data_IF_675562268843
#
_entry.id   IF_675562268843
#
_cell.length_a   1.000
_cell.length_b   1.000
_cell.length_c   1.000
_cell.angle_alpha   90.00
_cell.angle_beta   90.00
_cell.angle_gamma   90.00
#
_symmetry.space_group_name_H-M   'P 1'
#
loop_
_entity.id
_entity.type
_entity.pdbx_description
1 polymer ?
#
# COMPACT_ATOMS: atom_id res chain seq x y z
N UNK A 1 -12.31 -2.89 2.50
CA UNK A 1 -12.38 -4.76 2.29
C UNK A 1 -13.64 -4.72 1.70
N UNK A 2 -13.41 -5.20 0.22
CA UNK A 2 -14.61 -5.48 -0.26
C UNK A 2 -15.03 -6.63 0.47
N UNK A 3 -16.51 -5.92 0.77
CA UNK A 3 -17.77 -6.88 1.62
C UNK A 3 -18.59 -7.22 0.97
N UNK A 4 -18.14 -8.41 0.75
CA UNK A 4 -19.26 -10.09 0.21
C UNK A 4 -20.00 -10.78 1.48
N UNK A 5 -21.25 -10.89 1.25
CA UNK A 5 -22.18 -11.06 2.38
C UNK A 5 -22.74 -13.08 1.83
N UNK A 6 -22.60 -13.70 2.32
CA UNK A 6 -23.03 -14.97 1.90
C UNK A 6 -24.75 -14.93 2.11
N UNK A 7 -25.09 -15.49 0.73
CA UNK A 7 -26.87 -15.18 1.01
C UNK A 7 -27.34 -16.61 1.90
N UNK A 8 -28.91 -16.34 2.15
CA UNK A 8 -28.97 -17.86 2.88
C UNK A 8 -29.05 -18.97 1.97
N UNK A 9 -28.71 -18.83 0.28
CA UNK A 9 -28.52 -19.71 -0.16
C UNK A 9 -27.13 -20.58 -0.37
N UNK A 10 -25.96 -19.73 0.36
CA UNK A 10 -24.56 -19.99 0.45
C UNK A 10 -24.01 -19.56 -0.44
N UNK A 11 -24.94 -18.14 -1.68
CA UNK A 11 -23.96 -18.05 -2.43
C UNK A 11 -23.10 -16.70 -2.52
N UNK A 12 -21.68 -16.86 -2.38
CA UNK A 12 -21.28 -15.19 -1.91
C UNK A 12 -21.50 -14.08 -2.93
N UNK A 13 -22.38 -13.37 -2.04
CA UNK A 13 -23.27 -11.73 -3.72
C UNK A 13 -22.44 -10.44 -2.59
N UNK A 14 -22.39 -9.57 -3.35
CA UNK A 14 -21.93 -8.00 -2.94
C UNK A 14 -22.93 -7.88 -1.66
N UNK A 15 -22.27 -6.97 -0.93
CA UNK A 15 -22.75 -6.63 0.21
C UNK A 15 -23.65 -5.71 0.06
N UNK A 16 -24.74 -5.61 0.81
CA UNK A 16 -25.51 -4.75 0.65
C UNK A 16 -25.43 -3.64 0.24
N UNK A 17 -24.06 -3.01 0.78
CA UNK A 17 -23.73 -1.45 1.06
C UNK A 17 -22.88 -1.16 -0.55
N UNK A 18 -22.12 -2.02 -1.02
CA UNK A 18 -21.73 -2.28 -2.06
C UNK A 18 -22.75 -2.16 -3.59
N UNK A 19 -23.98 -2.71 -3.77
CA UNK A 19 -24.92 -2.82 -4.57
C UNK A 19 -25.81 -1.67 -4.31
N UNK A 20 -26.08 -1.20 -2.72
CA UNK A 20 -26.66 0.67 -2.92
C UNK A 20 -25.68 1.75 -3.59
N UNK A 21 -24.49 1.83 -3.41
CA UNK A 21 -23.10 2.29 -4.02
C UNK A 21 -23.42 2.11 -5.73
N UNK A 22 -23.75 0.98 -6.27
CA UNK A 22 -23.81 0.81 -7.60
C UNK A 22 -25.22 1.07 -8.04
N UNK A 23 -26.16 0.90 -7.31
CA UNK A 23 -27.29 1.11 -8.21
C UNK A 23 -27.52 2.92 -7.87
N UNK A 24 -26.60 3.68 -6.88
CA UNK A 24 -26.94 5.00 -6.77
C UNK A 24 -25.83 5.34 -8.29
N UNK A 25 -24.62 4.97 -8.39
CA UNK A 25 -23.81 5.75 -9.00
C UNK A 25 -23.25 4.89 -10.42
N UNK A 26 -24.05 3.88 -10.83
CA UNK A 26 -23.31 2.70 -11.88
C UNK A 26 -22.24 2.68 -12.26
N UNK A 27 -21.21 2.41 -10.60
CA UNK A 27 -20.15 2.21 -10.46
C UNK A 27 -19.50 1.25 -9.11
N UNK A 28 -18.80 0.56 -9.47
CA UNK A 28 -18.13 -0.32 -8.38
C UNK A 28 -16.13 0.05 -7.67
N UNK A 29 -16.40 -0.26 -6.86
CA UNK A 29 -15.17 0.37 -6.59
C UNK A 29 -14.39 -0.76 -5.33
N UNK A 30 -13.35 -0.82 -5.43
CA UNK A 30 -12.67 -2.17 -5.23
C UNK A 30 -11.70 -1.15 -4.44
N UNK A 31 -10.66 -2.18 -3.34
CA UNK A 31 -9.47 -1.34 -2.96
C UNK A 31 -8.92 -3.13 -2.64
N UNK A 32 -7.47 -3.24 -2.75
CA UNK A 32 -6.56 -4.64 -2.87
C UNK A 32 -5.28 -3.79 -2.64
N UNK A 33 -4.65 -5.15 -2.29
CA UNK A 33 -3.28 -4.83 -2.02
C UNK A 33 -2.34 -5.74 -2.94
N UNK A 34 -2.86 -6.13 -3.65
CA UNK A 34 -2.42 -7.26 -5.07
C UNK A 34 -1.44 -6.73 -5.91
N UNK A 35 -0.35 -7.40 -6.82
CA UNK A 35 0.49 -6.88 -7.31
C UNK A 35 -0.23 -6.48 -8.46
N UNK A 36 0.45 -5.44 -9.80
CA UNK A 36 -0.20 -5.83 -11.01
C UNK A 36 -0.40 -7.06 -12.03
N UNK A 37 0.57 -7.49 -11.59
CA UNK A 37 0.59 -9.50 -12.39
C UNK A 37 -0.46 -9.67 -11.81
N UNK A 38 -1.06 -9.68 -10.27
CA UNK A 38 -2.11 -10.29 -9.97
C UNK A 38 -3.75 -9.78 -10.41
N UNK A 39 -3.44 -8.03 -10.49
CA UNK A 39 -5.04 -7.66 -10.63
C UNK A 39 -5.77 -7.92 -12.15
N UNK A 40 -6.78 -8.23 -12.05
CA UNK A 40 -7.79 -8.39 -13.88
C UNK A 40 -7.48 -6.58 -14.05
N UNK A 41 -6.80 -7.26 -15.47
CA UNK A 41 -6.97 -6.08 -16.21
C UNK A 41 -8.17 -5.95 -17.18
N UNK A 42 -9.65 -5.48 -16.46
CA UNK A 42 -10.52 -5.29 -16.82
C UNK A 42 -10.80 -3.90 -18.15
N UNK A 43 -11.73 -4.13 -19.48
CA UNK A 43 -11.90 -3.25 -20.11
C UNK A 43 -12.53 -2.43 -19.37
N UNK A 44 -12.43 -0.59 -19.24
CA UNK A 44 -13.32 0.29 -19.10
C UNK A 44 -12.59 0.69 -17.41
N UNK A 45 -12.11 -0.24 -16.51
CA UNK A 45 -11.29 -0.56 -15.27
C UNK A 45 -10.52 0.83 -15.46
N UNK A 46 -10.93 1.37 -13.97
CA UNK A 46 -9.43 2.45 -13.92
C UNK A 46 -8.91 2.31 -12.31
N UNK A 47 -7.61 2.49 -12.28
CA UNK A 47 -6.79 2.13 -11.18
C UNK A 47 -5.81 3.45 -10.69
N UNK A 48 -6.41 3.41 -9.12
CA UNK A 48 -5.49 4.03 -8.64
C UNK A 48 -4.05 3.90 -7.69
N UNK A 49 -3.04 3.88 -8.17
CA UNK A 49 -2.02 3.31 -7.17
C UNK A 49 -1.35 4.41 -6.32
N UNK A 50 -1.42 3.79 -5.00
CA UNK A 50 -1.02 5.12 -4.08
C UNK A 50 0.28 4.60 -3.59
N UNK A 51 1.66 5.16 -4.18
CA UNK A 51 2.99 4.69 -2.81
C UNK A 51 3.24 6.08 -2.12
N UNK A 52 4.15 4.77 -1.28
CA UNK A 52 4.51 6.18 -0.06
C UNK A 52 6.27 5.68 0.28
N UNK A 53 7.05 6.17 0.71
CA UNK A 53 8.24 6.17 0.94
C UNK A 53 8.49 5.25 1.77
N UNK A 54 9.50 4.35 1.52
CA UNK A 54 9.51 2.75 2.18
C UNK A 54 9.32 2.69 3.43
N UNK A 55 10.67 3.85 4.25
CA UNK A 55 10.91 3.59 5.71
C UNK A 55 9.74 3.87 6.02
N UNK A 56 8.77 4.60 6.04
CA UNK A 56 7.16 4.95 6.33
C UNK A 56 6.63 4.30 6.65
N UNK A 57 6.19 3.58 5.12
CA UNK A 57 5.69 2.64 4.99
C UNK A 57 5.67 1.13 5.46
N UNK A 58 6.89 0.33 6.20
CA UNK A 58 7.36 -0.19 6.83
C UNK A 58 6.97 -0.17 8.25
N UNK A 59 7.65 0.54 8.73
CA UNK A 59 6.91 1.20 10.22
C UNK A 59 5.45 1.75 10.04
N UNK A 60 4.47 2.15 9.45
CA UNK A 60 3.23 1.78 9.28
C UNK A 60 2.57 0.80 9.32
N UNK A 61 3.10 -0.32 8.64
CA UNK A 61 2.78 -2.01 8.72
C UNK A 61 3.35 -2.42 9.72
N UNK A 62 4.74 -2.46 10.49
CA UNK A 62 4.85 -3.05 11.35
C UNK A 62 3.64 -2.81 12.68
N UNK A 63 3.19 -1.45 12.76
CA UNK A 63 3.02 -0.98 13.80
C UNK A 63 0.99 -1.74 13.68
N UNK A 64 0.84 -2.13 12.24
CA UNK A 64 -0.74 -2.68 11.98
C UNK A 64 -0.71 -4.18 12.15
N UNK A 65 0.07 -4.69 12.12
CA UNK A 65 0.30 -6.79 12.45
C UNK A 65 1.23 -6.47 13.61
N UNK A 66 1.37 -5.64 14.54
CA UNK A 66 2.21 -6.05 15.50
C UNK A 66 0.81 -5.96 16.51
N UNK A 67 -0.35 -5.10 16.38
CA UNK A 67 -1.47 -4.72 17.16
C UNK A 67 -2.73 -5.36 16.65
N UNK A 68 -2.78 -6.50 15.55
CA UNK A 68 -3.81 -7.45 15.48
C UNK A 68 -3.78 -7.85 16.54
N UNK A 69 -4.57 -9.01 16.92
CA UNK A 69 -5.15 -9.89 18.15
C UNK A 69 -5.95 -11.33 17.17
N UNK A 70 -5.78 -12.37 17.74
CA UNK A 70 -6.47 -13.51 17.10
C UNK A 70 -5.85 -14.59 15.99
N UNK A 71 -6.74 -14.75 15.47
CA UNK A 71 -6.52 -15.52 14.15
C UNK A 71 -5.55 -14.80 12.86
N UNK A 72 -5.45 -13.38 13.58
CA UNK A 72 -5.22 -12.41 12.27
C UNK A 72 -3.60 -12.17 12.12
N UNK A 73 -2.71 -12.64 12.52
CA UNK A 73 -1.56 -12.84 12.02
C UNK A 73 -0.85 -11.72 12.40
N UNK A 74 -0.94 -11.92 14.43
CA UNK A 74 0.07 -10.86 15.01
C UNK A 74 1.39 -10.96 14.88
N UNK A 75 2.25 -9.63 14.51
CA UNK A 75 3.33 -10.00 14.61
C UNK A 75 4.26 -9.03 16.16
N UNK A 76 4.85 -9.83 16.52
CA UNK A 76 5.63 -9.82 18.25
C UNK A 76 6.85 -9.34 18.16
N UNK A 77 8.00 -9.44 17.19
CA UNK A 77 9.14 -8.99 17.03
C UNK A 77 9.50 -7.35 16.82
N UNK A 78 10.48 -7.22 17.05
CA UNK A 78 10.71 -5.87 16.65
C UNK A 78 10.53 -4.86 15.47
N UNK A 79 10.72 -3.98 15.36
CA UNK A 79 10.70 -3.23 13.77
C UNK A 79 12.03 -3.55 12.90
N UNK A 80 13.22 -3.95 13.85
CA UNK A 80 14.56 -4.59 13.27
C UNK A 80 14.57 -6.08 12.59
N UNK A 81 13.74 -6.80 13.28
CA UNK A 81 13.35 -8.35 12.78
C UNK A 81 11.98 -8.23 11.62
N UNK A 82 10.94 -7.27 11.95
CA UNK A 82 10.11 -7.03 11.43
C UNK A 82 10.75 -6.86 9.67
N UNK A 83 11.71 -5.78 9.50
CA UNK A 83 12.29 -5.36 8.27
C UNK A 83 13.24 -6.62 8.10
N UNK A 84 13.78 -7.60 8.66
CA UNK A 84 14.64 -8.12 8.44
C UNK A 84 13.24 -9.80 7.29
N UNK A 85 11.99 -9.66 8.37
CA UNK A 85 11.28 -11.44 7.90
C UNK A 85 10.17 -10.53 6.60
N UNK A 86 10.22 -9.21 6.55
CA UNK A 86 9.48 -8.34 5.43
C UNK A 86 10.24 -8.78 4.20
N UNK A 87 11.80 -8.50 4.19
CA UNK A 87 12.50 -8.14 2.70
C UNK A 87 12.86 -9.75 2.41
N UNK A 88 12.74 -10.65 3.28
CA UNK A 88 12.79 -11.93 2.89
C UNK A 88 12.02 -12.83 2.26
N UNK A 89 10.42 -11.89 2.46
CA UNK A 89 8.99 -12.24 2.32
C UNK A 89 8.47 -13.52 3.20
N UNK A 90 8.74 -13.36 4.28
CA UNK A 90 8.00 -14.14 5.56
C UNK A 90 7.08 -13.23 6.27
N UNK A 91 6.69 -12.07 5.46
CA UNK A 91 5.41 -11.62 6.16
C UNK A 91 4.32 -11.48 5.43
N UNK A 92 3.17 -11.14 5.69
CA UNK A 92 1.66 -11.25 4.78
C UNK A 92 2.25 -9.73 3.59
N UNK A 93 1.71 -9.88 2.10
CA UNK A 93 1.96 -8.94 0.93
C UNK A 93 2.99 -8.75 0.26
N UNK A 94 4.07 -9.25 1.49
CA UNK A 94 5.67 -9.61 0.77
C UNK A 94 6.21 -8.46 1.11
N UNK A 95 7.15 -7.96 0.69
CA UNK A 95 8.68 -6.94 0.74
C UNK A 95 7.92 -5.43 -0.17
N UNK A 96 7.73 -4.46 0.45
CA UNK A 96 7.33 -3.03 -0.31
C UNK A 96 8.46 -3.30 -1.69
N UNK A 97 9.43 -3.08 -1.68
CA UNK A 97 9.88 -2.82 -3.25
C UNK A 97 9.43 -3.89 -4.14
N UNK A 98 9.48 -5.12 -3.87
CA UNK A 98 8.45 -6.41 -4.81
C UNK A 98 7.41 -5.68 -5.18
N UNK A 99 6.33 -4.88 -4.34
CA UNK A 99 5.33 -4.42 -4.78
C UNK A 99 5.14 -2.99 -5.71
N UNK A 100 6.41 -2.44 -5.32
CA UNK A 100 6.67 -1.54 -6.42
C UNK A 100 7.11 -1.03 -7.87
N UNK A 101 8.26 -2.71 -7.47
CA UNK A 101 9.22 -3.46 -8.79
C UNK A 101 7.68 -3.56 -9.72
N UNK A 102 6.85 -4.19 -9.49
CA UNK A 102 5.80 -4.85 -10.14
C UNK A 102 4.61 -3.82 -10.60
N UNK A 103 4.11 -2.67 -9.79
CA UNK A 103 3.60 -1.85 -10.49
C UNK A 103 4.21 -0.71 -11.25
N UNK A 104 5.14 -0.80 -11.66
CA UNK A 104 6.29 -0.46 -12.54
C UNK A 104 5.95 -0.23 -13.69
N UNK A 105 5.44 -1.75 -13.74
CA UNK A 105 5.22 -2.18 -15.24
C UNK A 105 3.93 -1.64 -16.23
N UNK A 106 2.90 -0.89 -14.63
CA UNK A 106 2.09 -0.31 -14.99
C UNK A 106 1.80 1.41 -15.11
N UNK A 107 3.11 2.06 -15.53
CA UNK A 107 3.35 3.59 -14.93
C UNK A 107 2.81 3.72 -16.43
N UNK A 108 2.73 3.65 -17.26
CA UNK A 108 2.42 4.27 -18.63
C UNK A 108 1.11 3.56 -19.27
N UNK A 109 0.24 2.69 -18.05
CA UNK A 109 -1.34 2.66 -18.74
C UNK A 109 -1.91 3.60 -18.58
N UNK A 110 -2.87 4.45 -19.15
CA UNK A 110 -3.43 5.45 -19.01
C UNK A 110 -4.93 5.15 -18.30
N UNK A 111 -5.04 3.81 -17.84
CA UNK A 111 -5.70 3.59 -17.07
C UNK A 111 -5.33 4.00 -15.56
N UNK A 112 -3.76 3.72 -15.55
CA UNK A 112 -3.63 4.09 -13.96
C UNK A 112 -2.96 5.00 -13.73
N UNK A 113 -3.91 5.88 -12.92
CA UNK A 113 -3.14 7.23 -11.80
C UNK A 113 -2.33 6.66 -11.03
N UNK A 114 -1.06 7.42 -10.78
CA UNK A 114 0.05 6.87 -9.26
C UNK A 114 0.03 8.38 -8.26
N UNK A 115 -0.32 7.87 -7.29
CA UNK A 115 -0.02 9.32 -6.70
C UNK A 115 1.11 8.85 -5.31
N UNK A 116 1.24 9.59 -4.83
CA UNK A 116 2.43 9.36 -3.99
C UNK A 116 1.75 10.09 -2.66
N UNK A 117 1.73 9.48 -1.21
CA UNK A 117 1.16 9.88 -0.18
C UNK A 117 1.59 11.40 0.37
N UNK A 118 3.08 11.46 0.47
CA UNK A 118 3.83 12.68 0.87
C UNK A 118 3.16 14.04 -0.13
N UNK A 119 3.09 13.67 -1.14
CA UNK A 119 2.48 15.01 -2.18
C UNK A 119 0.96 15.19 -1.99
N UNK A 120 0.31 14.09 -1.90
CA UNK A 120 -1.56 13.85 -1.51
C UNK A 120 -1.85 14.61 -0.16
N UNK A 121 -0.71 14.22 0.59
CA UNK A 121 -0.88 15.14 1.99
C UNK A 121 -0.34 16.63 1.93
N UNK A 122 0.27 16.73 1.27
CA UNK A 122 1.33 18.74 1.12
C UNK A 122 0.03 19.35 0.10
N UNK A 123 -0.96 18.90 -0.49
CA UNK A 123 -2.02 19.44 -1.53
C UNK A 123 -2.45 18.30 -1.74
N UNK A 124 -3.71 18.41 -0.65
CA UNK A 124 -5.05 17.52 -0.64
C UNK A 124 -5.87 17.82 -2.10
N UNK A 125 -6.25 19.27 -1.84
CA UNK A 125 -7.24 19.53 -2.75
C UNK A 125 -6.88 19.23 -4.34
N UNK A 126 -5.46 19.30 -4.37
CA UNK A 126 -5.20 18.88 -5.81
C UNK A 126 -5.09 17.44 -6.08
N UNK A 127 -4.55 16.60 -4.97
CA UNK A 127 -4.45 14.98 -5.20
C UNK A 127 -6.26 14.73 -5.79
N UNK A 128 -7.25 15.57 -4.85
CA UNK A 128 -8.61 15.07 -5.12
C UNK A 128 -8.87 15.48 -6.78
N UNK A 129 -8.49 16.64 -6.95
CA UNK A 129 -9.13 17.02 -8.58
C UNK A 129 -8.50 15.83 -9.37
N UNK A 130 -7.13 15.89 -9.05
CA UNK A 130 -6.46 14.57 -9.92
C UNK A 130 -7.30 13.46 -9.82
N UNK A 131 -7.74 13.05 -8.99
CA UNK A 131 -8.43 11.57 -8.61
C UNK A 131 -10.07 11.84 -9.14
N UNK A 132 -10.42 13.38 -9.33
CA UNK A 132 -11.84 13.34 -9.98
C UNK A 132 -11.73 13.24 -11.51
N UNK A 133 -10.62 14.36 -11.97
CA UNK A 133 -10.55 13.71 -13.40
C UNK A 133 -10.21 12.64 -13.98
N UNK A 134 -9.10 11.94 -12.99
CA UNK A 134 -8.88 10.19 -13.45
C UNK A 134 -10.17 9.82 -13.83
N UNK A 135 -11.22 9.82 -13.22
CA UNK A 135 -12.48 8.79 -12.94
C UNK A 135 -13.35 9.52 -13.05
N UNK A 136 -13.43 10.34 -14.45
CA UNK A 136 -14.44 11.16 -14.86
C UNK A 136 -15.45 11.57 -14.12
N UNK A 137 -15.73 12.10 -12.99
CA UNK A 137 -16.41 12.10 -12.20
C UNK A 137 -16.19 13.76 -11.78
N UNK A 138 -17.45 14.69 -11.66
CA UNK A 138 -17.22 15.77 -10.89
C UNK A 138 -16.30 16.22 -9.59
N UNK A 139 -15.31 17.27 -9.38
CA UNK A 139 -15.02 17.77 -8.23
C UNK A 139 -15.77 18.58 -7.40
N UNK A 140 -15.65 18.19 -5.90
CA UNK A 140 -16.03 17.94 -5.01
C UNK A 140 -15.51 18.95 -4.03
N UNK A 141 -15.17 20.08 -3.36
CA UNK A 141 -14.51 21.03 -2.33
C UNK A 141 -15.45 19.71 -0.77
N UNK A 142 -16.43 19.61 -0.71
CA UNK A 142 -16.89 18.48 0.52
C UNK A 142 -15.63 17.08 0.57
N UNK A 143 -15.50 16.52 -0.75
CA UNK A 143 -14.84 15.99 -0.91
C UNK A 143 -13.27 15.86 0.23
N UNK A 144 -12.69 17.18 -0.24
CA UNK A 144 -11.45 17.37 0.34
C UNK A 144 -11.89 17.41 1.78
N UNK A 145 -12.68 18.19 2.37
CA UNK A 145 -12.90 17.80 3.88
C UNK A 145 -13.26 16.72 4.35
N UNK A 146 -13.47 15.89 3.57
CA UNK A 146 -14.12 14.72 4.24
C UNK A 146 -12.94 13.58 4.17
N UNK A 147 -11.72 13.65 3.35
CA UNK A 147 -10.84 13.33 2.96
C UNK A 147 -9.70 13.47 3.70
N UNK A 148 -10.14 14.78 4.86
CA UNK A 148 -8.44 15.09 5.64
C UNK A 148 -8.80 13.69 6.63
N UNK A 149 -6.97 14.07 7.02
CA UNK A 149 -6.75 13.49 8.02
C UNK A 149 -7.57 13.25 9.54
N UNK A 150 -8.10 14.69 10.08
CA UNK A 150 -8.73 14.87 11.18
C UNK A 150 -10.29 14.59 11.24
N UNK A 151 -10.66 14.71 9.89
CA UNK A 151 -11.97 14.17 9.45
C UNK A 151 -12.07 12.87 9.24
N UNK A 152 -11.02 11.64 8.88
CA UNK A 152 -11.35 10.55 9.06
C UNK A 152 -10.56 10.17 10.30
N UNK A 153 -9.76 10.27 11.29
CA UNK A 153 -9.59 10.12 12.28
C UNK A 153 -10.45 10.48 13.40
N UNK A 154 -11.58 11.41 13.06
CA UNK A 154 -12.85 11.62 13.96
C UNK A 154 -14.15 10.53 13.60
N UNK A 155 -14.10 9.97 12.18
CA UNK A 155 -15.08 8.82 11.61
C UNK A 155 -13.87 7.86 11.31
N UNK A 156 -13.33 7.30 12.26
CA UNK A 156 -12.28 5.78 12.10
C UNK A 156 -12.81 4.83 12.16
N UNK A 157 -13.66 4.48 12.57
CA UNK A 157 -14.38 3.50 12.33
C UNK A 157 -15.24 3.09 11.08
N UNK A 158 -15.56 3.75 10.10
CA UNK A 158 -15.67 3.80 8.94
C UNK A 158 -14.39 3.21 8.09
N UNK A 159 -13.38 3.49 7.97
CA UNK A 159 -11.98 3.26 7.38
C UNK A 159 -11.56 1.69 7.89
N UNK A 160 -11.50 1.34 9.32
CA UNK A 160 -10.99 0.64 9.62
C UNK A 160 -11.21 -1.01 9.51
N UNK A 161 -10.48 -2.15 9.34
CA UNK A 161 -10.75 -3.14 9.00
C UNK A 161 -11.81 -4.35 9.94
N UNK A 162 -12.85 -4.58 9.14
CA UNK A 162 -14.27 -4.93 10.41
C UNK A 162 -14.18 -6.18 10.78
N UNK A 163 -12.80 -7.17 10.32
CA UNK A 163 -12.78 -8.39 10.03
C UNK A 163 -11.70 -8.78 11.11
N UNK A 164 -10.77 -7.41 11.01
CA UNK A 164 -9.84 -7.24 12.40
C UNK A 164 -9.80 -7.06 13.84
N UNK A 165 -9.57 -7.74 14.70
CA UNK A 165 -10.12 -7.44 16.07
C UNK A 165 -8.21 -6.94 16.35
N UNK A 166 -8.31 -5.85 17.21
CA UNK A 166 -7.34 -4.70 17.44
C UNK A 166 -6.97 -5.26 18.66
N UNK A 167 -5.11 -4.75 19.33
CA UNK A 167 -5.28 -4.44 20.55
C UNK A 167 -5.91 -3.02 21.59
N UNK A 168 -6.40 -2.88 22.73
CA UNK A 168 -6.27 -2.37 23.33
C UNK A 168 -5.59 -0.96 22.98
N UNK A 169 -6.21 0.32 22.53
CA UNK A 169 -6.06 1.17 22.54
C UNK A 169 -4.93 1.71 21.33
N UNK A 170 -5.11 0.87 20.46
CA UNK A 170 -4.85 0.88 18.76
C UNK A 170 -5.60 1.71 18.20
N UNK A 171 -4.72 2.35 17.26
CA UNK A 171 -5.93 3.35 16.05
C UNK A 171 -5.29 3.27 14.91
N UNK A 172 -6.05 2.83 14.06
CA UNK A 172 -5.67 2.31 12.52
C UNK A 172 -5.00 3.90 11.99
N UNK A 173 -5.85 4.63 11.88
CA UNK A 173 -5.67 5.93 11.73
C UNK A 173 -4.51 6.50 12.85
N UNK A 174 -3.10 6.39 12.93
CA UNK A 174 -1.93 6.24 13.42
C UNK A 174 -1.85 7.66 13.84
N UNK A 175 -0.69 8.39 12.87
CA UNK A 175 -0.84 9.98 13.04
C UNK A 175 -0.58 10.78 11.39
N UNK A 176 -1.05 9.89 10.28
CA UNK A 176 -1.04 10.93 9.34
C UNK A 176 0.17 11.62 8.48
N UNK A 177 1.34 11.57 9.26
CA UNK A 177 2.73 12.17 8.94
C UNK A 177 3.49 10.96 8.30
N UNK A 178 4.60 12.40 7.50
CA UNK A 178 5.83 11.71 6.47
C UNK A 178 6.69 11.81 7.36
N UNK A 179 8.03 10.92 7.54
CA UNK A 179 9.20 11.15 7.89
C UNK A 179 9.35 10.20 9.54
N UNK A 180 8.19 9.63 9.60
CA UNK A 180 8.44 8.59 10.76
C UNK A 180 9.34 7.88 10.85
N UNK A 181 10.14 7.07 9.36
CA UNK A 181 10.89 5.96 9.23
C UNK A 181 12.13 6.81 9.80
N UNK A 182 12.79 8.01 9.60
CA UNK A 182 14.00 8.18 10.23
C UNK A 182 14.07 8.45 11.44
N UNK A 183 13.29 8.04 12.00
CA UNK A 183 13.24 8.57 13.72
C UNK A 183 13.14 7.04 13.95
N UNK A 184 12.56 5.81 13.25
CA UNK A 184 12.12 4.65 13.83
C UNK A 184 12.86 3.49 13.64
N UNK A 185 13.29 3.52 12.41
CA UNK A 185 14.23 2.83 12.09
C UNK A 185 15.84 3.18 12.35
N UNK A 186 15.94 1.79 12.71
CA UNK A 186 17.41 1.89 13.00
C UNK A 186 18.50 2.08 11.59
N UNK A 187 19.45 2.30 11.45
CA UNK A 187 20.16 2.67 10.05
C UNK A 187 20.57 1.08 9.77
N UNK A 188 20.98 0.54 10.08
CA UNK A 188 20.80 -0.78 9.52
C UNK A 188 19.46 -1.49 8.87
N UNK A 189 18.21 -1.06 9.60
CA UNK A 189 17.11 -1.73 8.64
C UNK A 189 16.72 -0.76 7.74
N UNK A 190 17.16 0.52 7.63
CA UNK A 190 17.47 1.30 6.32
C UNK A 190 18.05 1.18 5.36
N UNK A 191 19.02 0.92 5.69
CA UNK A 191 20.31 0.21 4.91
C UNK A 191 19.53 -1.15 3.92
N UNK A 192 18.88 -1.96 4.81
CA UNK A 192 18.66 -3.15 4.29
C UNK A 192 17.23 -2.89 3.38
N UNK A 193 16.36 -1.65 3.61
CA UNK A 193 15.52 -1.26 2.84
C UNK A 193 15.64 -0.91 1.51
N UNK A 194 16.77 -0.68 1.60
CA UNK A 194 17.03 0.40 0.73
C UNK A 194 17.87 -0.61 -0.66
N UNK A 195 18.95 -1.53 0.01
CA UNK A 195 19.70 -2.45 -0.56
C UNK A 195 18.14 -3.54 -1.74
N UNK A 196 17.14 -3.76 -1.10
CA UNK A 196 16.49 -4.42 -1.32
C UNK A 196 15.29 -3.68 -2.65
N UNK A 197 15.16 -2.53 -2.30
CA UNK A 197 14.68 -1.41 -3.42
C UNK A 197 15.64 -1.28 -4.45
N UNK A 198 16.88 -1.30 -4.47
CA UNK A 198 17.96 -1.31 -5.68
C UNK A 198 18.04 -2.78 -6.50
N UNK A 199 18.16 -3.37 -5.85
CA UNK A 199 17.95 -5.04 -6.28
C UNK A 199 16.38 -5.36 -7.07
N UNK A 200 15.52 -4.71 -6.46
CA UNK A 200 14.20 -5.07 -7.15
C UNK A 200 14.38 -4.01 -8.71
N UNK A 201 14.50 -2.93 -8.58
CA UNK A 201 14.59 -2.04 -9.71
C UNK A 201 15.91 -2.19 -10.77
N UNK A 202 16.65 -3.00 -9.95
CA UNK A 202 17.70 -3.36 -10.95
C UNK A 202 17.11 -4.33 -11.58
N UNK A 203 16.28 -5.33 -11.35
CA UNK A 203 15.39 -6.80 -12.24
C UNK A 203 14.52 -5.83 -13.35
N UNK A 204 14.53 -4.47 -13.49
CA UNK A 204 13.59 -3.79 -14.09
C UNK A 204 14.23 -3.89 -15.59
N UNK A 205 13.75 -3.54 -16.65
CA UNK A 205 13.79 -3.14 -17.72
C UNK A 205 14.69 -1.68 -17.54
N UNK A 206 15.73 -1.20 -18.51
CA UNK A 206 16.07 0.35 -17.88
C UNK A 206 14.84 1.28 -17.93
N UNK A 207 14.07 1.42 -19.20
CA UNK A 207 13.17 2.47 -18.98
C UNK A 207 11.71 2.09 -18.13
N UNK A 208 11.88 1.07 -17.72
CA UNK A 208 10.81 1.16 -16.55
C UNK A 208 11.53 1.89 -15.29
N UNK A 209 12.71 1.18 -15.15
CA UNK A 209 13.86 1.63 -13.77
C UNK A 209 13.93 3.55 -13.60
N UNK A 210 13.92 3.78 -15.03
CA UNK A 210 14.20 5.32 -15.44
C UNK A 210 12.82 6.12 -14.88
N UNK A 211 12.18 5.58 -15.54
CA UNK A 211 10.50 6.11 -15.23
C UNK A 211 9.61 5.88 -13.65
N UNK A 212 9.94 5.14 -13.29
CA UNK A 212 9.52 4.65 -11.66
C UNK A 212 10.40 5.39 -10.86
N UNK A 213 11.93 6.03 -11.14
CA UNK A 213 12.51 6.53 -9.98
C UNK A 213 12.45 8.20 -10.68
N UNK A 214 11.96 8.84 -11.89
CA UNK A 214 11.68 10.04 -12.05
C UNK A 214 9.86 10.45 -11.42
N UNK A 215 9.28 9.57 -11.60
CA UNK A 215 7.48 9.91 -11.17
C UNK A 215 7.32 9.33 -10.33
N UNK A 216 8.18 8.28 -8.98
CA UNK A 216 7.91 8.02 -8.15
C UNK A 216 8.85 9.14 -7.06
N UNK A 217 9.66 9.79 -7.85
CA UNK A 217 11.07 10.81 -7.28
C UNK A 217 11.33 9.83 -5.91
N UNK A 218 11.74 8.74 -5.52
CA UNK A 218 12.33 8.07 -4.54
C UNK A 218 13.20 8.16 -4.32
N UNK A 219 14.07 8.84 -5.23
CA UNK A 219 15.71 9.32 -5.26
C UNK A 219 16.19 9.92 -4.27
N UNK A 220 15.50 10.94 -4.32
CA UNK A 220 15.93 11.96 -3.26
C UNK A 220 16.08 12.27 -1.64
N UNK A 221 15.87 10.64 -1.20
CA UNK A 221 16.28 10.08 -0.02
C UNK A 221 17.10 8.67 0.01
N UNK A 222 18.11 8.74 -1.01
CA UNK A 222 19.01 7.32 -1.10
C UNK A 222 19.84 8.17 -2.21
N UNK A 223 21.39 8.50 -1.61
CA UNK A 223 21.98 9.03 -1.73
C UNK A 223 22.95 7.84 -2.57
N UNK A 224 23.66 8.17 -3.87
CA UNK A 224 24.31 6.69 -4.22
C UNK A 224 25.66 6.10 -3.14
N UNK A 225 25.99 7.15 -2.08
CA UNK A 225 27.41 6.99 -1.60
C UNK A 225 27.46 6.02 -0.65
N UNK A 226 25.83 5.35 -0.14
CA UNK A 226 25.97 4.16 0.79
C UNK A 226 25.65 2.85 0.77
N UNK A 227 26.21 2.40 -0.78
CA UNK A 227 25.92 1.13 -1.20
C UNK A 227 27.50 0.62 -1.76
N UNK A 228 28.20 -0.14 -0.81
CA UNK A 228 29.26 -0.14 -1.15
C UNK A 228 29.35 -1.59 -0.19
N UNK A 229 28.63 -2.61 -0.28
CA UNK A 229 28.68 -4.26 -0.09
C UNK A 229 27.86 -5.15 -0.96
N UNK A 230 28.19 -6.06 -1.23
CA UNK A 230 28.10 -6.97 -2.35
C UNK A 230 26.61 -7.63 -1.85
N UNK A 231 25.56 -8.01 -2.22
CA UNK A 231 24.18 -8.58 -2.26
C UNK A 231 24.21 -10.19 -1.47
N UNK A 232 23.53 -10.18 -0.44
CA UNK A 232 23.59 -11.57 -0.25
C UNK A 232 22.60 -11.86 -1.30
N UNK A 233 22.83 -13.52 -1.82
CA UNK A 233 21.67 -14.10 -2.70
C UNK A 233 20.63 -14.45 -1.99
N UNK A 234 18.81 -14.80 -2.24
CA UNK A 234 17.81 -15.38 -1.58
C UNK A 234 18.45 -16.71 -1.70
N UNK A 235 17.98 -17.11 -0.55
CA UNK A 235 18.13 -18.86 -0.16
C UNK A 235 16.68 -19.14 -1.11
N UNK A 236 17.07 -20.41 -2.25
CA UNK A 236 15.86 -21.26 -2.77
C UNK A 236 15.17 -22.07 -2.20
N UNK A 237 15.00 -22.06 -1.34
CA UNK A 237 14.07 -22.69 -0.75
C UNK A 237 12.87 -22.51 0.46
N UNK A 238 12.03 -22.25 -0.32
CA UNK A 238 10.92 -21.82 0.44
C UNK A 238 9.89 -22.46 0.40
N UNK A 239 9.47 -24.04 0.39
CA UNK A 239 8.00 -24.54 0.00
C UNK A 239 6.74 -24.11 0.57
N UNK A 240 6.22 -23.19 -0.20
CA UNK A 240 4.71 -23.02 0.29
C UNK A 240 3.57 -24.18 0.21
N UNK A 241 3.04 -23.81 1.48
CA UNK A 241 1.96 -24.55 2.37
C UNK A 241 1.11 -24.25 2.21
N UNK A 242 -0.08 -24.48 1.16
CA UNK A 242 -1.54 -24.10 0.87
C UNK A 242 -2.39 -24.16 2.00
N UNK A 243 -2.90 -22.45 2.75
CA UNK A 243 -3.44 -22.43 4.07
C UNK A 243 -4.91 -22.55 3.27
N UNK A 244 -5.41 -23.84 3.01
CA UNK A 244 -7.07 -24.06 2.74
C UNK A 244 -7.91 -23.24 3.75
#
# INVERSE_FOLDING_TARGET
>A
MASFERSDDGRLEPSAALSRTFAKTGRRAWNTHLLWSLMPKCEGARYIYIVRNGDDAVVSFWHHLRNQRGDAGQFDGSLDDFSRRLVNSELPYGPWAVHVADWARALDDPRVLVLRYDKMRADLDGAVREIAAHLDVPFSADCVRHCSFDAMRASESRYEPRSVQWAPGFRFLRHGTSGDGDSALSDDAKRLLREDFHARCDSLPAATKARLLERLSLGDSLEPSDIEQPLLRPRADVVMREIA
#
